data_IF_638216576960
#
_entry.id   IF_638216576960
#
_cell.length_a   1.000
_cell.length_b   1.000
_cell.length_c   1.000
_cell.angle_alpha   90.00
_cell.angle_beta   90.00
_cell.angle_gamma   90.00
#
_symmetry.space_group_name_H-M   'P 1'
#
loop_
_entity.id
_entity.type
_entity.pdbx_description
1 polymer ?
#
# COMPACT_ATOMS: atom_id res chain seq x y z
N UNK A 1 2.70 34.97 21.68
CA UNK A 1 3.32 33.91 20.80
C UNK A 1 4.38 34.74 20.13
N UNK A 2 5.74 34.41 20.68
CA UNK A 2 6.48 34.55 19.68
C UNK A 2 6.96 33.55 18.37
N UNK A 3 6.43 34.31 17.64
CA UNK A 3 6.46 34.01 15.42
C UNK A 3 8.03 33.76 15.81
N UNK A 4 8.60 32.53 16.24
CA UNK A 4 9.50 31.93 15.69
C UNK A 4 9.42 31.88 14.01
N UNK A 5 10.56 32.85 13.16
CA UNK A 5 10.97 32.36 11.94
C UNK A 5 11.33 31.14 11.36
N UNK A 6 10.69 30.23 10.59
CA UNK A 6 11.36 29.29 10.16
C UNK A 6 12.42 29.12 9.30
N UNK A 7 13.33 28.16 9.45
CA UNK A 7 14.52 28.32 8.62
C UNK A 7 14.41 26.82 8.00
N UNK A 8 15.24 27.25 6.99
CA UNK A 8 15.13 25.87 6.02
C UNK A 8 15.17 24.79 6.63
N UNK A 9 16.46 24.31 7.35
CA UNK A 9 16.78 23.16 8.41
C UNK A 9 15.99 22.60 9.32
N UNK A 10 14.79 23.54 10.09
CA UNK A 10 14.14 23.29 10.44
C UNK A 10 12.91 22.87 10.16
N UNK A 11 12.73 23.44 8.43
CA UNK A 11 10.89 23.09 8.03
C UNK A 11 11.59 21.49 7.18
N UNK A 12 12.88 21.24 7.10
CA UNK A 12 13.44 20.05 6.61
C UNK A 12 13.27 19.33 7.47
N UNK A 13 13.57 19.29 9.05
CA UNK A 13 13.75 18.29 10.24
C UNK A 13 12.42 17.84 10.14
N UNK A 14 11.22 19.55 10.07
CA UNK A 14 10.01 18.58 10.47
C UNK A 14 9.34 17.64 9.40
N UNK A 15 10.01 18.06 8.22
CA UNK A 15 9.34 17.11 7.30
C UNK A 15 9.86 15.94 7.13
N UNK A 16 11.34 15.73 7.54
CA UNK A 16 12.41 14.76 7.80
C UNK A 16 11.28 13.72 9.10
N UNK A 17 11.12 14.26 9.42
CA UNK A 17 10.67 13.74 11.09
C UNK A 17 9.05 12.83 10.65
N UNK A 18 8.30 13.60 9.98
CA UNK A 18 7.25 12.89 9.21
C UNK A 18 6.86 12.48 8.21
N UNK A 19 7.70 12.50 7.05
CA UNK A 19 7.51 12.18 5.88
C UNK A 19 8.33 11.17 5.18
N UNK A 20 9.76 11.17 6.34
CA UNK A 20 11.13 9.81 5.34
C UNK A 20 11.30 8.57 6.29
N UNK A 21 10.85 7.99 5.69
CA UNK A 21 11.30 7.11 6.73
C UNK A 21 10.89 6.38 7.83
N UNK A 22 10.06 7.36 8.22
CA UNK A 22 9.48 6.82 10.04
C UNK A 22 9.15 6.16 10.40
N UNK A 23 9.41 5.20 11.78
CA UNK A 23 9.49 4.40 12.72
C UNK A 23 7.40 3.82 12.35
N UNK A 24 7.84 2.45 11.56
CA UNK A 24 6.20 2.00 11.13
C UNK A 24 5.98 1.02 12.19
N UNK A 25 4.62 0.98 11.85
CA UNK A 25 3.42 0.19 12.73
C UNK A 25 3.85 -1.54 11.35
N UNK A 26 3.90 -1.32 10.58
CA UNK A 26 4.62 -2.42 9.63
C UNK A 26 5.51 -2.10 8.77
N UNK A 27 6.57 -3.05 8.24
CA UNK A 27 8.31 -2.67 7.23
C UNK A 27 8.02 -4.07 6.54
N UNK A 28 8.03 -3.71 5.22
CA UNK A 28 8.67 -4.45 4.96
C UNK A 28 10.15 -5.02 4.43
N UNK A 29 10.82 -6.34 4.84
CA UNK A 29 11.50 -6.95 4.91
C UNK A 29 12.51 -6.66 3.65
N UNK A 30 11.56 -7.67 2.74
CA UNK A 30 11.89 -8.43 1.50
C UNK A 30 10.72 -8.43 0.45
N UNK A 31 11.18 -7.95 -0.82
CA UNK A 31 10.37 -7.75 -1.68
C UNK A 31 11.47 -8.76 -3.11
N UNK A 32 10.60 -9.68 -3.61
CA UNK A 32 10.81 -10.46 -4.60
C UNK A 32 9.99 -10.48 -6.00
N UNK A 33 10.29 -9.80 -7.00
CA UNK A 33 9.62 -9.79 -8.39
C UNK A 33 9.94 -11.08 -9.25
N UNK A 34 8.57 -11.34 -10.08
CA UNK A 34 8.88 -12.13 -11.19
C UNK A 34 8.31 -11.68 -11.89
N UNK A 35 8.14 -11.72 -13.48
CA UNK A 35 7.70 -11.23 -14.52
C UNK A 35 7.07 -12.15 -15.33
N UNK A 36 5.88 -12.90 -15.59
CA UNK A 36 4.96 -13.61 -15.79
C UNK A 36 3.69 -13.30 -16.46
N UNK A 37 3.61 -12.64 -17.53
CA UNK A 37 2.09 -12.21 -18.26
C UNK A 37 1.41 -11.02 -16.72
N UNK A 38 2.77 -9.61 -16.62
CA UNK A 38 2.42 -9.07 -15.39
C UNK A 38 4.12 -9.06 -14.52
N UNK A 39 3.52 -8.19 -13.57
CA UNK A 39 4.48 -7.79 -12.29
C UNK A 39 3.57 -8.69 -11.33
N UNK A 40 4.46 -9.64 -10.64
CA UNK A 40 4.10 -10.60 -9.59
C UNK A 40 4.82 -10.15 -8.84
N UNK A 41 4.76 -9.65 -7.24
CA UNK A 41 5.76 -9.52 -6.03
C UNK A 41 5.27 -10.42 -4.95
N UNK A 42 6.33 -10.84 -4.73
CA UNK A 42 6.50 -12.05 -3.53
C UNK A 42 7.02 -10.66 -2.25
N UNK A 43 5.87 -10.26 -1.37
CA UNK A 43 6.06 -9.54 -0.86
C UNK A 43 6.26 -9.68 1.15
N UNK A 44 7.12 -9.82 2.24
CA UNK A 44 7.63 -10.44 3.40
C UNK A 44 7.32 -9.03 4.26
N UNK A 45 5.80 -9.32 4.93
CA UNK A 45 5.80 -7.96 5.74
C UNK A 45 5.41 -8.11 7.25
N UNK A 46 6.49 -7.58 7.81
CA UNK A 46 6.36 -7.47 9.10
C UNK A 46 5.64 -6.62 10.00
N UNK A 47 4.75 -7.10 10.66
CA UNK A 47 3.83 -6.16 11.74
C UNK A 47 3.63 -7.06 13.08
N UNK A 48 3.83 -6.16 14.09
CA UNK A 48 3.38 -6.38 15.75
C UNK A 48 3.90 -7.87 16.01
N UNK A 49 5.09 -8.24 15.68
CA UNK A 49 6.37 -9.37 15.82
C UNK A 49 6.01 -10.77 15.33
N UNK A 50 4.93 -10.46 13.82
CA UNK A 50 4.75 -11.80 12.88
C UNK A 50 5.25 -11.56 11.88
N UNK A 51 5.63 -12.37 10.82
CA UNK A 51 6.06 -11.78 9.52
C UNK A 51 5.37 -12.87 8.33
N UNK A 52 4.93 -11.99 7.68
CA UNK A 52 3.55 -13.38 6.63
C UNK A 52 4.28 -12.62 5.26
N UNK A 53 4.88 -13.96 4.23
CA UNK A 53 5.00 -13.47 2.96
C UNK A 53 3.21 -13.39 2.23
N UNK A 54 3.37 -12.45 1.01
CA UNK A 54 2.12 -12.15 0.65
C UNK A 54 2.52 -11.82 -1.11
N UNK A 55 1.72 -13.04 -1.51
CA UNK A 55 2.11 -12.73 -2.80
C UNK A 55 0.61 -12.21 -3.59
N UNK A 56 1.15 -11.55 -4.71
CA UNK A 56 0.43 -10.30 -5.50
C UNK A 56 0.83 -9.31 -6.74
N UNK A 57 -0.21 -9.83 -7.57
CA UNK A 57 0.46 -9.19 -9.16
C UNK A 57 -0.28 -7.62 -9.09
N UNK A 58 0.46 -7.06 -9.99
CA UNK A 58 0.08 -5.70 -10.54
C UNK A 58 0.83 -5.26 -11.71
N UNK A 59 0.40 -4.18 -12.49
CA UNK A 59 0.59 -3.71 -13.76
C UNK A 59 2.18 -3.18 -13.66
N UNK A 60 2.74 -2.60 -12.37
CA UNK A 60 3.81 -2.19 -12.07
C UNK A 60 4.40 -3.01 -10.78
N UNK A 61 5.82 -2.70 -10.32
CA UNK A 61 6.26 -2.92 -9.08
C UNK A 61 5.43 -2.62 -8.34
N UNK A 62 5.52 -1.81 -7.94
CA UNK A 62 5.00 -0.56 -7.02
C UNK A 62 3.49 -1.11 -7.06
N UNK A 63 2.66 -1.18 -8.20
CA UNK A 63 1.32 -1.40 -7.90
C UNK A 63 0.72 -3.21 -7.65
N UNK A 64 2.26 -3.99 -8.23
CA UNK A 64 2.16 -5.13 -6.73
C UNK A 64 2.54 -5.39 -5.33
N UNK A 65 3.24 -4.32 -5.27
CA UNK A 65 3.74 -4.17 -3.70
C UNK A 65 2.36 -3.82 -3.01
N UNK A 66 1.99 -3.14 -3.59
CA UNK A 66 0.68 -2.13 -2.95
C UNK A 66 -0.47 -3.21 -3.33
N UNK A 67 -0.91 -4.08 -3.99
CA UNK A 67 -2.06 -4.89 -3.68
C UNK A 67 -1.78 -6.48 -2.81
N UNK A 68 -0.59 -6.62 -2.46
CA UNK A 68 -0.02 -7.27 -1.41
C UNK A 68 -0.36 -6.69 -0.03
N UNK A 69 0.11 -5.43 -0.13
CA UNK A 69 0.12 -4.54 1.43
C UNK A 69 -1.82 -4.04 1.56
N UNK A 70 -2.80 -4.09 0.36
CA UNK A 70 -4.09 -4.08 0.65
C UNK A 70 -4.84 -5.50 1.07
N UNK A 71 -4.20 -6.38 0.77
CA UNK A 71 -4.39 -8.20 1.16
C UNK A 71 -4.01 -8.35 2.48
N UNK A 72 -2.70 -7.90 2.74
CA UNK A 72 -2.55 -8.17 4.13
C UNK A 72 -3.29 -7.62 4.97
N UNK A 73 -3.75 -5.65 5.20
CA UNK A 73 -4.37 -4.94 5.97
C UNK A 73 -5.91 -5.41 5.56
N UNK A 74 -6.36 -6.35 4.57
CA UNK A 74 -7.25 -5.78 4.38
C UNK A 74 -8.11 -4.90 3.94
N UNK A 75 -7.27 -3.51 3.13
CA UNK A 75 -7.90 -1.88 3.09
C UNK A 75 -8.03 -1.91 1.83
N UNK A 76 -8.79 -0.77 1.45
CA UNK A 76 -8.82 -0.26 -0.35
C UNK A 76 -8.42 1.14 0.26
N UNK A 77 -7.34 1.80 -0.90
CA UNK A 77 -6.79 2.70 -0.81
C UNK A 77 -6.67 2.88 -2.10
N UNK A 78 -6.66 4.20 -3.26
CA UNK A 78 -5.80 4.47 -4.57
C UNK A 78 -4.60 5.11 -4.56
N UNK A 79 -3.40 4.52 -5.48
CA UNK A 79 -2.30 5.10 -5.27
C UNK A 79 -2.44 6.65 -6.22
N UNK A 80 -2.59 7.39 -5.85
CA UNK A 80 -3.18 8.63 -6.49
C UNK A 80 -2.01 9.31 -7.10
N UNK A 81 -0.89 9.60 -6.27
CA UNK A 81 0.30 9.95 -6.51
C UNK A 81 1.79 9.32 -6.75
N UNK A 82 2.55 8.92 -7.48
CA UNK A 82 3.79 8.43 -7.65
C UNK A 82 5.31 9.26 -8.37
N UNK A 83 5.88 9.75 -7.68
CA UNK A 83 7.32 10.64 -8.37
C UNK A 83 8.63 10.31 -7.56
N UNK A 84 9.30 10.15 -8.65
CA UNK A 84 11.09 9.51 -7.91
C UNK A 84 11.71 10.37 -8.97
N UNK A 85 13.10 10.68 -8.21
CA UNK A 85 14.41 11.30 -8.85
C UNK A 85 15.44 11.21 -8.39
N UNK A 86 16.77 11.43 -8.40
CA UNK A 86 17.67 11.22 -7.67
C UNK A 86 18.14 12.66 -7.20
N UNK A 87 18.20 12.55 -5.93
CA UNK A 87 19.12 13.57 -4.82
C UNK A 87 20.45 14.12 -5.15
N UNK A 88 21.27 13.21 -6.03
CA UNK A 88 22.49 14.35 -6.27
C UNK A 88 23.37 13.39 -7.47
N UNK A 89 24.40 13.67 -8.45
CA UNK A 89 24.31 13.31 -9.13
C UNK A 89 25.61 12.38 -9.09
N UNK A 90 25.95 11.03 -9.72
CA UNK A 90 26.74 10.27 -9.70
C UNK A 90 26.23 8.85 -9.39
N UNK A 91 26.96 7.79 -9.46
CA UNK A 91 26.68 6.37 -9.49
C UNK A 91 26.71 5.86 -7.57
N UNK A 92 26.71 7.05 -7.13
CA UNK A 92 26.63 6.62 -5.47
C UNK A 92 25.33 7.55 -4.84
N UNK A 93 24.64 7.84 -5.68
CA UNK A 93 23.28 8.64 -5.61
C UNK A 93 22.55 7.98 -4.75
N UNK A 94 21.69 8.82 -3.99
CA UNK A 94 20.45 7.89 -3.22
C UNK A 94 19.35 8.64 -4.24
N UNK A 95 18.21 7.43 -4.60
CA UNK A 95 16.74 7.85 -4.95
C UNK A 95 16.14 8.43 -3.67
N UNK A 96 15.59 9.43 -4.21
CA UNK A 96 14.04 9.75 -3.27
C UNK A 96 12.30 9.10 -4.29
N UNK A 97 12.03 9.01 -3.49
CA UNK A 97 10.30 8.50 -3.74
C UNK A 97 9.21 9.07 -3.36
N UNK A 98 8.03 9.65 -3.86
CA UNK A 98 6.76 10.54 -3.17
C UNK A 98 5.70 9.57 -3.28
N UNK A 99 5.10 9.09 -2.73
CA UNK A 99 3.79 8.52 -2.81
C UNK A 99 2.64 8.70 -2.22
N UNK A 100 1.69 9.11 -2.77
CA UNK A 100 0.51 9.87 -2.06
C UNK A 100 -0.53 8.56 -2.40
N UNK A 101 -1.62 7.94 -1.17
CA UNK A 101 -2.46 7.32 -1.65
C UNK A 101 -3.87 7.95 -0.90
N UNK A 102 -5.04 7.54 -1.45
CA UNK A 102 -6.06 8.11 -1.14
C UNK A 102 -6.91 6.92 -0.38
N UNK A 103 -7.52 7.31 0.94
CA UNK A 103 -8.73 6.07 1.08
C UNK A 103 -9.83 7.07 1.88
N UNK A 104 -10.78 7.09 0.91
CA UNK A 104 -12.21 8.28 2.05
C UNK A 104 -12.18 9.41 1.13
N UNK A 105 -11.34 9.82 0.60
CA UNK A 105 -11.12 11.38 0.16
C UNK A 105 -10.00 12.06 0.81
N UNK A 106 -8.96 11.31 2.02
CA UNK A 106 -7.88 11.76 2.57
C UNK A 106 -7.11 11.44 2.18
N UNK A 107 -5.62 12.59 1.65
CA UNK A 107 -4.67 11.89 1.30
C UNK A 107 -4.11 11.32 2.12
N UNK A 108 -2.62 10.20 2.09
CA UNK A 108 -2.08 9.93 3.29
C UNK A 108 -0.47 10.12 1.90
N UNK A 109 0.24 10.47 2.85
CA UNK A 109 1.81 11.26 2.21
C UNK A 109 3.03 10.06 2.96
N UNK A 110 3.59 9.72 2.18
CA UNK A 110 4.78 8.94 2.22
C UNK A 110 6.30 9.15 1.50
N UNK A 111 7.28 9.76 1.99
CA UNK A 111 8.76 9.93 1.38
C UNK A 111 9.77 8.28 1.76
N UNK A 112 10.39 7.96 0.67
CA UNK A 112 11.31 7.03 1.08
C UNK A 112 12.60 7.59 0.39
N UNK A 113 13.70 7.28 1.08
CA UNK A 113 15.26 7.14 0.43
C UNK A 113 15.76 6.66 0.96
N UNK A 114 16.11 5.91 -0.67
CA UNK A 114 17.44 4.98 -0.64
C UNK A 114 18.33 4.53 -1.38
N UNK A 115 19.39 4.17 -2.25
CA UNK A 115 20.08 3.90 -2.91
C UNK A 115 19.60 3.08 -4.66
N UNK A 116 18.52 2.24 -4.05
CA UNK A 116 18.00 0.94 -4.81
C UNK A 116 16.22 2.23 -4.78
N UNK A 117 16.18 2.81 -6.15
CA UNK A 117 14.76 3.54 -6.44
C UNK A 117 13.67 3.05 -6.06
N UNK A 118 13.96 1.16 -6.24
CA UNK A 118 12.84 0.54 -6.06
C UNK A 118 12.31 0.16 -4.25
N UNK A 119 13.31 0.52 -4.00
CA UNK A 119 13.31 0.53 -2.18
C UNK A 119 12.75 1.47 -1.94
N UNK A 120 13.07 2.79 -2.63
CA UNK A 120 13.15 4.06 -2.17
C UNK A 120 10.88 4.26 -2.29
N UNK A 121 10.47 3.76 -3.32
CA UNK A 121 9.77 3.72 -3.48
C UNK A 121 8.18 2.66 -2.17
N UNK A 122 8.77 1.74 -2.21
CA UNK A 122 8.72 0.53 -1.27
C UNK A 122 8.24 1.46 0.10
N UNK A 123 9.79 1.61 0.65
CA UNK A 123 9.59 2.53 1.68
C UNK A 123 8.51 3.95 1.73
N UNK A 124 8.28 4.53 0.57
CA UNK A 124 7.86 5.91 0.40
C UNK A 124 6.23 5.28 0.14
N UNK A 125 5.79 4.68 -0.24
CA UNK A 125 4.30 3.76 -0.33
C UNK A 125 3.99 3.52 1.51
N UNK A 126 5.38 2.38 1.79
CA UNK A 126 5.44 1.56 3.42
C UNK A 126 4.90 3.09 4.69
N UNK A 127 5.35 4.09 4.11
CA UNK A 127 4.96 5.28 5.30
C UNK A 127 3.79 5.77 4.72
N UNK A 128 3.30 6.21 3.83
CA UNK A 128 1.90 6.07 3.45
C UNK A 128 0.79 5.80 4.06
N UNK A 129 0.90 4.38 3.98
CA UNK A 129 0.44 3.18 4.57
C UNK A 129 0.08 3.03 6.18
N UNK A 130 1.44 3.03 6.60
CA UNK A 130 1.63 3.13 8.23
C UNK A 130 0.83 4.68 8.92
N UNK A 131 0.76 5.59 8.30
CA UNK A 131 -0.19 6.60 8.49
C UNK A 131 -1.75 6.78 8.18
N UNK A 132 -2.30 5.89 7.32
CA UNK A 132 -3.31 5.14 7.31
C UNK A 132 -3.90 4.29 8.55
N UNK A 133 -2.82 3.70 9.20
CA UNK A 133 -3.37 2.72 10.12
C UNK A 133 -2.91 3.25 11.54
N UNK A 134 -2.48 4.38 11.75
CA UNK A 134 -1.99 5.35 12.94
C UNK A 134 -3.20 5.88 13.24
N UNK A 135 -3.43 6.65 12.64
CA UNK A 135 -5.04 7.38 12.42
C UNK A 135 -6.52 6.68 12.35
N UNK A 136 -6.28 5.39 12.88
CA UNK A 136 -7.38 4.17 12.77
C UNK A 136 -8.14 4.51 11.77
N UNK A 137 -7.90 5.06 10.47
CA UNK A 137 -9.11 4.87 9.43
C UNK A 137 -8.89 3.63 8.58
N UNK A 138 -8.17 2.62 9.40
CA UNK A 138 -8.02 1.46 8.23
C UNK A 138 -9.44 0.32 8.94
N UNK A 139 -10.24 0.75 9.56
CA UNK A 139 -11.39 -0.11 10.03
C UNK A 139 -12.69 0.68 8.86
N UNK A 140 -12.55 1.91 8.58
CA UNK A 140 -12.96 2.66 7.86
C UNK A 140 -12.63 2.07 6.34
N UNK A 141 -11.82 2.20 5.62
CA UNK A 141 -10.99 1.67 4.47
C UNK A 141 -11.00 -0.13 4.01
N UNK A 142 -11.39 -0.56 5.47
CA UNK A 142 -12.01 -2.62 5.43
C UNK A 142 -13.05 -2.27 5.24
N UNK A 143 -13.91 -1.14 5.82
CA UNK A 143 -15.64 -1.52 5.62
C UNK A 143 -15.92 -1.01 4.28
N UNK A 144 -14.86 -0.40 3.51
CA UNK A 144 -14.91 0.45 1.83
C UNK A 144 -14.73 -0.58 1.06
N UNK A 145 -13.75 -1.34 1.20
CA UNK A 145 -13.33 -2.28 0.51
C UNK A 145 -14.65 -3.74 0.28
N UNK A 146 -15.19 -3.85 1.51
CA UNK A 146 -16.01 -4.90 1.33
C UNK A 146 -17.89 -4.20 0.86
N UNK A 147 -17.73 -2.66 1.11
CA UNK A 147 -19.13 -2.09 0.15
C UNK A 147 -18.80 -2.23 -1.49
N UNK A 148 -17.61 -2.02 -2.21
CA UNK A 148 -17.00 -2.62 -3.19
C UNK A 148 -16.83 -3.52 -3.38
N UNK A 149 -16.69 -4.46 -3.27
CA UNK A 149 -17.09 -6.22 -3.48
C UNK A 149 -18.77 -6.85 -3.61
N UNK A 150 -19.12 -5.88 -2.33
CA UNK A 150 -20.35 -6.08 -2.31
C UNK A 150 -21.23 -5.52 -3.58
N UNK A 151 -20.70 -4.52 -4.34
CA UNK A 151 -21.24 -3.79 -5.21
C UNK A 151 -21.20 -4.08 -6.53
N UNK A 152 -19.75 -4.90 -6.53
CA UNK A 152 -19.32 -5.66 -8.07
C UNK A 152 -20.08 -6.79 -7.93
N UNK A 153 -19.97 -7.84 -6.87
CA UNK A 153 -21.07 -8.68 -7.03
C UNK A 153 -22.65 -8.64 -7.16
N UNK A 154 -23.03 -7.86 -6.74
CA UNK A 154 -24.48 -7.20 -6.94
C UNK A 154 -24.56 -6.48 -8.51
N UNK A 155 -23.98 -5.83 -8.90
CA UNK A 155 -23.86 -5.46 -10.13
C UNK A 155 -23.56 -6.55 -11.47
N UNK A 156 -23.00 -7.24 -11.00
CA UNK A 156 -22.37 -8.58 -11.89
C UNK A 156 -23.32 -10.46 -11.61
N UNK A 157 -23.85 -10.21 -10.80
CA UNK A 157 -24.52 -11.52 -9.99
C UNK A 157 -24.67 -12.97 -10.91
N UNK A 158 -25.44 -12.44 -11.99
CA UNK A 158 -25.59 -13.32 -13.23
C UNK A 158 -24.42 -14.64 -13.48
N UNK A 159 -23.37 -13.81 -13.69
CA UNK A 159 -22.24 -14.68 -14.47
C UNK A 159 -21.06 -14.29 -13.34
N UNK A 160 -20.80 -13.73 -12.48
CA UNK A 160 -19.46 -13.36 -11.45
C UNK A 160 -18.98 -15.20 -11.11
N UNK A 161 -17.71 -14.48 -11.60
CA UNK A 161 -16.76 -15.85 -10.61
C UNK A 161 -15.87 -15.53 -9.62
N UNK A 162 -15.74 -16.69 -8.67
CA UNK A 162 -14.30 -16.23 -7.96
C UNK A 162 -13.44 -15.42 -8.81
N UNK A 163 -12.83 -15.98 -9.62
CA UNK A 163 -12.11 -16.04 -10.62
C UNK A 163 -11.87 -14.24 -11.07
N UNK A 164 -12.95 -13.70 -11.45
CA UNK A 164 -13.45 -12.18 -11.75
C UNK A 164 -13.30 -11.96 -10.66
N UNK A 165 -13.95 -12.18 -9.47
CA UNK A 165 -13.36 -11.12 -8.52
C UNK A 165 -11.69 -10.96 -7.94
N UNK A 166 -11.04 -12.14 -7.78
CA UNK A 166 -9.70 -12.28 -7.86
C UNK A 166 -9.33 -11.40 -8.57
N UNK A 167 -9.37 -11.56 -9.91
CA UNK A 167 -8.62 -10.69 -10.92
C UNK A 167 -9.30 -9.13 -10.57
N UNK A 168 -10.65 -9.27 -10.52
CA UNK A 168 -10.70 -7.53 -10.58
C UNK A 168 -9.98 -6.59 -9.18
N UNK A 169 -10.27 -7.31 -7.75
CA UNK A 169 -9.56 -6.83 -6.42
C UNK A 169 -8.14 -7.40 -6.32
N UNK A 170 -7.63 -8.19 -7.24
CA UNK A 170 -6.11 -8.37 -6.95
C UNK A 170 -5.50 -9.36 -5.66
N UNK A 171 -6.67 -10.64 -5.59
CA UNK A 171 -6.83 -10.79 -4.64
C UNK A 171 -6.69 -12.88 -4.99
N UNK A 172 -6.32 -13.41 -3.73
CA UNK A 172 -6.47 -14.65 -4.18
C UNK A 172 -7.89 -15.53 -4.18
N UNK A 173 -8.35 -16.44 -4.65
CA UNK A 173 -9.31 -17.00 -4.28
C UNK A 173 -9.54 -17.83 -3.33
N UNK A 174 -9.08 -18.50 -2.46
CA UNK A 174 -8.81 -18.76 -1.24
C UNK A 174 -9.46 -17.14 -0.18
N UNK A 175 -8.84 -16.51 -0.28
CA UNK A 175 -8.65 -14.95 0.70
C UNK A 175 -10.11 -14.43 0.48
N UNK A 176 -10.43 -13.98 -1.04
CA UNK A 176 -12.15 -13.91 -1.48
C UNK A 176 -12.90 -14.72 -0.41
N UNK A 177 -13.35 -15.84 -0.83
CA UNK A 177 -13.88 -16.96 -0.33
C UNK A 177 -14.27 -16.86 1.14
N UNK A 178 -13.02 -16.77 2.49
CA UNK A 178 -12.43 -16.90 3.43
C UNK A 178 -13.51 -15.47 3.75
N UNK A 179 -13.05 -14.43 3.12
CA UNK A 179 -13.82 -12.92 3.49
C UNK A 179 -14.88 -12.73 3.33
N UNK A 180 -15.73 -12.78 2.02
CA UNK A 180 -17.08 -13.53 1.92
C UNK A 180 -17.45 -13.62 2.91
N UNK A 181 -17.40 -14.62 3.33
CA UNK A 181 -17.61 -15.92 3.99
C UNK A 181 -17.67 -15.40 5.74
N UNK A 182 -16.51 -14.70 6.38
CA UNK A 182 -16.38 -13.67 7.23
C UNK A 182 -17.24 -12.85 7.60
N UNK A 183 -17.95 -12.18 6.71
CA UNK A 183 -17.94 -10.54 6.65
C UNK A 183 -19.65 -10.89 6.23
N UNK A 184 -19.92 -11.21 5.34
CA UNK A 184 -21.25 -11.87 5.11
C UNK A 184 -22.36 -12.94 5.58
N UNK A 185 -21.00 -13.96 5.79
CA UNK A 185 -22.01 -15.04 6.65
C UNK A 185 -22.39 -16.02 5.91
N UNK A 186 -22.06 -15.97 4.66
CA UNK A 186 -22.79 -17.23 3.12
C UNK A 186 -21.57 -17.25 2.70
N UNK A 187 -21.32 -18.54 1.78
CA UNK A 187 -20.38 -18.63 1.18
C UNK A 187 -20.60 -18.36 -0.27
N UNK A 188 -19.73 -17.78 -1.18
CA UNK A 188 -19.27 -17.63 -2.58
C UNK A 188 -19.97 -18.97 -3.40
N UNK A 189 -20.51 -19.25 -4.24
CA UNK A 189 -21.14 -20.67 -4.51
C UNK A 189 -22.29 -20.23 -5.51
#
# INVERSE_FOLDING_TARGET
RAHKELTPELVYQIFSDNYINTKPVFHIDECHFKQVNGITAEVTINHEKESQAITATGNGRLDAVSNAIKQYFNVSYELSFYEEHSLTKGSSSKAVAYVGIICQGKTFWGVGIDADIIKASIEALTVAVNKLEEIGNSNTCKDARMIEIMNYIQENYIDITLDDLAEKFFLSKPYISKYIKEKSGVTFG
#
